data_IF_540664214484
#
_entry.id   IF_540664214484
#
_cell.length_a   1.000
_cell.length_b   1.000
_cell.length_c   1.000
_cell.angle_alpha   90.00
_cell.angle_beta   90.00
_cell.angle_gamma   90.00
#
_symmetry.space_group_name_H-M   'P 1'
#
loop_
_entity.id
_entity.type
_entity.pdbx_description
1 polymer ?
#
# COMPACT_ATOMS: atom_id res chain seq x y z
N UNK A 1 -71.36 5.94 -20.84
CA UNK A 1 -70.14 6.13 -21.75
C UNK A 1 -69.18 5.20 -21.05
N UNK A 2 -69.15 3.73 -21.70
CA UNK A 2 -67.75 2.36 -20.96
C UNK A 2 -66.61 3.22 -21.27
N UNK A 3 -65.77 3.24 -21.41
CA UNK A 3 -64.38 3.06 -21.75
C UNK A 3 -63.47 2.05 -21.52
N UNK A 4 -63.18 0.79 -21.34
CA UNK A 4 -62.84 -0.59 -20.76
C UNK A 4 -61.21 -0.08 -20.41
N UNK A 5 -60.55 -0.07 -19.51
CA UNK A 5 -59.01 -0.40 -19.51
C UNK A 5 -58.92 -1.67 -19.33
N UNK A 6 -57.92 -2.06 -20.34
CA UNK A 6 -57.03 -2.62 -20.67
C UNK A 6 -55.71 -3.06 -19.67
N UNK A 7 -55.67 -4.15 -19.03
CA UNK A 7 -53.94 -4.93 -18.50
C UNK A 7 -53.10 -5.19 -19.52
N UNK A 8 -52.05 -5.08 -19.78
CA UNK A 8 -51.24 -5.61 -20.12
C UNK A 8 -50.16 -7.13 -19.18
N UNK A 9 -50.45 -8.15 -18.95
CA UNK A 9 -50.01 -9.25 -18.87
C UNK A 9 -48.77 -9.26 -19.97
N UNK A 10 -47.56 -9.64 -19.36
CA UNK A 10 -46.60 -10.39 -19.59
C UNK A 10 -44.96 -10.02 -19.16
N UNK A 11 -44.30 -10.96 -18.13
CA UNK A 11 -43.79 -12.28 -18.98
C UNK A 11 -42.09 -11.62 -18.94
N UNK A 12 -41.27 -11.97 -18.44
CA UNK A 12 -39.87 -11.86 -18.76
C UNK A 12 -38.84 -13.21 -17.94
N UNK A 13 -39.23 -14.44 -18.48
CA UNK A 13 -38.23 -15.68 -18.12
C UNK A 13 -36.90 -15.35 -18.48
N UNK A 14 -36.56 -15.31 -17.04
CA UNK A 14 -34.99 -14.90 -16.99
C UNK A 14 -34.47 -16.30 -17.21
N UNK A 15 -34.16 -16.40 -18.54
CA UNK A 15 -33.20 -17.01 -19.24
C UNK A 15 -31.98 -17.56 -18.36
N UNK A 16 -31.46 -19.03 -18.11
CA UNK A 16 -30.14 -19.16 -17.19
C UNK A 16 -29.37 -19.33 -18.62
N UNK A 17 -28.09 -17.94 -18.76
CA UNK A 17 -26.98 -18.09 -19.60
C UNK A 17 -26.31 -19.07 -18.48
N UNK A 18 -25.96 -20.26 -19.01
CA UNK A 18 -24.70 -20.95 -18.61
C UNK A 18 -23.73 -20.16 -19.47
N UNK A 19 -22.80 -19.63 -18.61
CA UNK A 19 -22.04 -19.62 -18.28
C UNK A 19 -20.48 -20.60 -19.27
N UNK A 20 -20.54 -20.81 -20.28
CA UNK A 20 -19.65 -21.80 -21.41
C UNK A 20 -18.02 -20.56 -21.01
N UNK A 21 -17.91 -21.13 -19.96
CA UNK A 21 -16.43 -20.62 -19.92
C UNK A 21 -15.23 -20.49 -20.86
N UNK A 22 -15.07 -19.85 -21.93
CA UNK A 22 -14.10 -19.44 -22.84
C UNK A 22 -13.01 -19.25 -22.56
N UNK A 23 -12.39 -19.92 -22.70
CA UNK A 23 -11.07 -19.78 -22.06
C UNK A 23 -10.28 -18.46 -22.27
N UNK A 24 -10.18 -17.51 -22.05
CA UNK A 24 -9.42 -16.12 -22.25
C UNK A 24 -8.13 -16.07 -22.33
N UNK A 25 -7.75 -15.56 -22.73
CA UNK A 25 -6.18 -16.16 -23.57
C UNK A 25 -5.25 -15.78 -22.49
N UNK A 26 -5.38 -14.93 -21.19
CA UNK A 26 -4.82 -14.56 -20.41
C UNK A 26 -5.22 -14.85 -18.77
N UNK A 27 -5.53 -16.07 -18.63
CA UNK A 27 -6.14 -17.34 -17.57
C UNK A 27 -5.49 -18.57 -18.00
N UNK A 28 -4.99 -18.27 -19.25
CA UNK A 28 -4.45 -19.74 -19.85
C UNK A 28 -2.95 -19.88 -19.06
N UNK A 29 -3.09 -21.32 -18.00
CA UNK A 29 -2.34 -21.83 -17.40
C UNK A 29 -2.12 -23.04 -18.63
N UNK A 30 -2.78 -23.61 -19.06
CA UNK A 30 -2.69 -25.07 -20.23
C UNK A 30 -2.43 -24.78 -21.29
N UNK A 31 -0.97 -23.87 -21.24
CA UNK A 31 -0.45 -24.02 -23.04
C UNK A 31 -0.24 -25.93 -23.14
N UNK A 32 -0.98 -26.30 -23.98
CA UNK A 32 -0.63 -27.70 -24.45
C UNK A 32 0.76 -27.73 -25.36
N UNK A 33 1.85 -27.71 -24.20
CA UNK A 33 2.98 -27.54 -24.89
C UNK A 33 3.01 -29.25 -25.62
N UNK A 34 3.22 -29.14 -27.00
CA UNK A 34 3.58 -30.40 -27.67
C UNK A 34 4.46 -30.99 -27.12
N UNK A 35 4.51 -31.76 -26.46
CA UNK A 35 5.20 -32.99 -25.41
C UNK A 35 6.27 -33.66 -26.17
N UNK A 36 7.87 -32.79 -25.51
CA UNK A 36 8.71 -33.66 -25.91
C UNK A 36 8.64 -34.56 -24.90
N UNK A 37 8.65 -35.68 -25.56
CA UNK A 37 8.71 -36.83 -24.43
C UNK A 37 10.34 -37.28 -24.00
N UNK A 38 10.34 -36.44 -23.00
CA UNK A 38 11.55 -36.63 -21.91
C UNK A 38 11.16 -37.90 -20.74
N UNK A 39 11.82 -39.08 -21.54
CA UNK A 39 12.47 -40.07 -20.31
C UNK A 39 12.66 -39.76 -19.29
N UNK A 40 12.52 -39.66 -18.08
CA UNK A 40 12.83 -39.10 -16.53
C UNK A 40 13.03 -40.24 -15.77
N UNK A 41 14.04 -41.14 -15.45
CA UNK A 41 14.15 -42.36 -14.36
C UNK A 41 13.99 -42.21 -13.10
N UNK A 42 13.15 -42.30 -12.62
CA UNK A 42 13.44 -43.36 -11.05
C UNK A 42 13.75 -42.63 -9.70
N UNK A 43 12.52 -41.98 -9.10
CA UNK A 43 13.26 -41.72 -7.68
C UNK A 43 12.44 -42.68 -6.55
N UNK A 44 13.13 -42.72 -5.15
CA UNK A 44 13.03 -43.68 -4.12
C UNK A 44 11.84 -43.11 -3.21
N UNK A 45 10.71 -43.86 -2.94
CA UNK A 45 10.19 -43.81 -2.04
C UNK A 45 10.36 -43.53 -0.51
N UNK A 46 10.13 -42.33 0.09
CA UNK A 46 10.32 -41.71 1.31
C UNK A 46 9.24 -42.11 2.18
N UNK A 47 9.57 -42.83 3.61
CA UNK A 47 8.35 -43.19 4.73
C UNK A 47 8.22 -42.22 5.77
N UNK A 48 6.99 -42.44 6.11
CA UNK A 48 6.45 -41.25 6.71
C UNK A 48 6.50 -40.80 8.68
N UNK A 49 5.80 -40.17 9.03
CA UNK A 49 5.44 -39.75 10.27
C UNK A 49 4.38 -39.57 10.11
N UNK A 50 3.02 -39.78 11.02
CA UNK A 50 2.26 -39.49 11.87
C UNK A 50 2.12 -38.21 12.58
N UNK A 51 1.48 -37.62 13.19
CA UNK A 51 0.97 -36.77 13.41
C UNK A 51 -0.74 -36.42 13.49
N UNK A 52 -1.89 -36.78 13.87
CA UNK A 52 -2.80 -37.21 14.28
C UNK A 52 -3.80 -35.67 15.00
N UNK A 53 -4.88 -35.46 14.34
CA UNK A 53 -6.28 -33.83 14.80
C UNK A 53 -5.72 -32.89 14.23
N UNK A 54 -6.36 -32.14 13.21
CA UNK A 54 -7.89 -31.67 12.99
C UNK A 54 -8.59 -31.32 11.46
N UNK A 55 -9.71 -32.43 11.37
CA UNK A 55 -9.84 -32.52 10.03
C UNK A 55 -10.13 -31.09 9.10
N UNK A 56 -9.36 -31.26 7.92
CA UNK A 56 -9.98 -30.12 6.89
C UNK A 56 -9.56 -30.74 5.58
N UNK A 57 -10.16 -31.26 4.59
CA UNK A 57 -9.67 -31.74 3.15
C UNK A 57 -9.73 -31.03 2.26
N UNK A 58 -8.51 -31.66 1.71
CA UNK A 58 -8.21 -31.30 0.41
C UNK A 58 -6.91 -32.16 -0.24
N UNK A 59 -7.12 -33.31 -0.58
CA UNK A 59 -6.02 -34.46 -0.67
C UNK A 59 -5.14 -34.15 -1.76
N UNK A 60 -4.66 -32.85 -2.16
CA UNK A 60 -3.22 -32.17 -2.81
C UNK A 60 -2.62 -32.06 -1.80
N UNK A 61 -1.57 -32.24 -1.17
CA UNK A 61 -0.30 -31.94 -0.20
C UNK A 61 -0.94 -30.47 -0.05
N UNK A 62 -1.09 -30.10 1.50
CA UNK A 62 -1.75 -28.55 1.75
C UNK A 62 -0.22 -27.70 1.90
N UNK A 63 -0.30 -27.27 0.56
CA UNK A 63 0.77 -26.06 0.05
C UNK A 63 1.06 -25.29 1.16
N UNK A 64 1.75 -25.48 2.64
CA UNK A 64 1.70 -24.29 3.66
C UNK A 64 2.41 -23.28 3.50
N UNK A 65 2.12 -22.39 3.78
CA UNK A 65 2.01 -20.64 3.97
C UNK A 65 4.18 -20.93 3.98
N UNK A 66 4.74 -21.69 5.28
CA UNK A 66 5.28 -21.64 5.69
C UNK A 66 6.66 -22.49 4.77
N UNK A 67 6.32 -23.27 3.83
CA UNK A 67 6.77 -23.61 2.44
C UNK A 67 7.16 -22.86 1.57
N UNK A 68 5.95 -22.18 1.43
CA UNK A 68 6.19 -20.97 0.55
C UNK A 68 6.90 -20.01 0.67
N UNK A 69 7.27 -19.50 1.93
CA UNK A 69 7.79 -18.52 2.32
C UNK A 69 9.22 -19.01 2.57
N UNK A 70 9.46 -20.37 2.79
CA UNK A 70 10.88 -20.82 2.71
C UNK A 70 11.39 -20.84 1.06
N UNK A 71 10.52 -21.22 0.20
CA UNK A 71 10.61 -21.50 -1.02
C UNK A 71 11.41 -20.03 -1.67
N UNK A 72 10.59 -18.76 -0.99
CA UNK A 72 10.42 -17.71 -1.43
C UNK A 72 11.92 -17.01 -1.14
N UNK A 73 12.37 -17.83 -0.02
CA UNK A 73 13.77 -17.22 0.55
C UNK A 73 14.87 -17.06 -0.18
N UNK A 74 14.91 -18.07 -0.83
CA UNK A 74 16.27 -18.67 -1.72
C UNK A 74 16.17 -17.49 -3.05
N UNK A 75 14.96 -17.25 -3.75
CA UNK A 75 14.98 -16.29 -4.46
C UNK A 75 14.80 -14.74 -4.22
N UNK A 76 14.92 -13.91 -3.08
CA UNK A 76 15.08 -12.72 -2.76
C UNK A 76 16.09 -11.77 -3.33
N UNK A 77 17.31 -12.63 -2.95
CA UNK A 77 18.23 -11.53 -3.61
C UNK A 77 18.41 -11.44 -4.86
N UNK A 78 17.60 -12.38 -5.82
CA UNK A 78 17.60 -12.07 -7.38
C UNK A 78 16.46 -11.35 -7.64
N UNK A 79 15.10 -11.14 -7.18
CA UNK A 79 14.36 -10.42 -7.21
C UNK A 79 13.98 -8.89 -7.28
N UNK A 80 14.00 -8.32 -8.44
CA UNK A 80 13.96 -7.27 -8.13
C UNK A 80 13.16 -6.47 -6.56
N UNK A 81 12.86 -4.96 -6.63
CA UNK A 81 12.39 -4.72 -5.39
C UNK A 81 11.12 -4.31 -5.78
N UNK A 82 10.05 -4.35 -4.57
CA UNK A 82 8.34 -4.35 -4.72
C UNK A 82 7.90 -3.48 -5.38
N UNK A 83 8.74 -2.07 -5.69
CA UNK A 83 8.09 -0.65 -6.17
C UNK A 83 8.50 -1.29 -7.81
N UNK A 84 9.71 -1.68 -8.02
CA UNK A 84 9.74 -2.25 -9.29
C UNK A 84 9.18 -3.25 -10.38
N UNK A 85 8.74 -4.09 -9.27
CA UNK A 85 7.96 -4.96 -10.17
C UNK A 85 6.39 -4.93 -9.80
N UNK A 86 6.08 -3.83 -9.47
CA UNK A 86 4.76 -3.00 -9.24
C UNK A 86 5.13 -1.69 -10.71
N UNK A 87 5.99 -1.25 -11.19
CA UNK A 87 6.16 0.10 -12.22
C UNK A 87 6.30 -1.18 -13.76
N UNK A 88 7.32 -2.15 -14.00
CA UNK A 88 7.45 -2.87 -14.74
C UNK A 88 5.95 -3.98 -15.30
N UNK A 89 5.02 -3.89 -14.42
CA UNK A 89 4.44 -4.98 -14.71
C UNK A 89 5.02 -6.19 -15.31
N UNK A 90 5.53 -7.09 -14.64
CA UNK A 90 6.76 -8.12 -14.62
C UNK A 90 5.64 -8.96 -15.18
N UNK A 91 5.68 -9.82 -16.46
CA UNK A 91 5.35 -11.05 -16.22
C UNK A 91 6.34 -12.20 -16.26
N UNK A 92 4.86 -12.83 -16.16
CA UNK A 92 5.46 -14.09 -15.33
C UNK A 92 6.38 -15.10 -15.88
N UNK A 93 6.79 -15.07 -17.73
CA UNK A 93 7.49 -15.58 -18.05
C UNK A 93 8.90 -14.65 -17.90
N UNK A 94 9.07 -13.26 -17.79
CA UNK A 94 10.31 -12.85 -17.55
C UNK A 94 10.98 -13.15 -15.85
N UNK A 95 10.09 -13.18 -14.97
CA UNK A 95 10.25 -13.72 -13.78
C UNK A 95 10.94 -15.31 -13.78
N UNK A 96 10.32 -16.07 -14.48
CA UNK A 96 11.13 -16.88 -14.79
C UNK A 96 12.25 -17.43 -15.79
N UNK A 97 12.25 -16.47 -16.84
CA UNK A 97 13.68 -16.49 -17.38
C UNK A 97 14.85 -16.54 -16.22
N UNK A 98 14.76 -15.13 -15.81
CA UNK A 98 15.53 -14.55 -14.71
C UNK A 98 16.23 -15.41 -13.35
N UNK A 99 15.38 -16.51 -12.93
CA UNK A 99 15.51 -17.44 -11.80
C UNK A 99 16.31 -18.48 -12.93
N UNK A 100 15.57 -19.23 -14.04
CA UNK A 100 16.44 -20.20 -14.59
C UNK A 100 17.81 -19.30 -15.00
N UNK A 101 17.87 -18.21 -15.17
CA UNK A 101 18.92 -17.36 -15.60
C UNK A 101 20.32 -17.54 -14.65
N UNK A 102 19.85 -17.62 -13.31
CA UNK A 102 20.62 -17.62 -12.20
C UNK A 102 21.08 -19.15 -11.57
N UNK A 103 20.69 -19.78 -12.26
CA UNK A 103 21.02 -21.62 -12.09
C UNK A 103 19.52 -21.78 -10.47
N UNK A 104 18.65 -21.13 -10.37
CA UNK A 104 18.07 -21.58 -9.04
C UNK A 104 16.66 -22.27 -9.46
N UNK A 105 16.34 -23.89 -8.92
CA UNK A 105 15.05 -23.99 -8.94
C UNK A 105 14.12 -23.58 -8.99
N UNK A 106 13.20 -23.63 -10.03
CA UNK A 106 11.42 -22.63 -9.87
C UNK A 106 10.82 -23.14 -8.67
N UNK A 107 10.23 -22.30 -8.12
CA UNK A 107 9.32 -22.19 -6.91
C UNK A 107 8.13 -22.79 -7.40
N UNK A 108 7.45 -23.54 -6.92
CA UNK A 108 5.95 -23.98 -7.18
C UNK A 108 4.91 -23.45 -7.74
N UNK A 109 5.13 -21.87 -7.45
CA UNK A 109 4.15 -20.87 -7.89
C UNK A 109 4.45 -20.19 -9.25
N UNK A 110 5.55 -20.65 -9.72
CA UNK A 110 5.82 -20.06 -11.00
C UNK A 110 6.11 -21.52 -12.05
N UNK A 111 6.42 -22.51 -11.19
CA UNK A 111 6.30 -23.77 -12.16
C UNK A 111 4.96 -24.13 -13.18
N UNK A 112 4.78 -24.55 -14.04
CA UNK A 112 3.91 -24.59 -14.90
C UNK A 112 3.03 -25.97 -14.17
N UNK A 113 1.67 -26.19 -14.83
CA UNK A 113 0.88 -27.21 -14.01
C UNK A 113 1.29 -28.48 -14.14
N UNK A 114 2.11 -28.74 -15.74
CA UNK A 114 2.98 -30.12 -15.66
C UNK A 114 3.81 -30.59 -15.63
N UNK A 115 4.54 -29.46 -14.49
CA UNK A 115 5.70 -29.12 -13.71
C UNK A 115 5.61 -29.66 -12.59
N UNK A 116 4.14 -29.80 -11.84
CA UNK A 116 3.56 -29.70 -10.62
C UNK A 116 3.35 -28.63 -9.99
N UNK A 117 3.77 -27.38 -10.65
CA UNK A 117 3.19 -26.29 -10.22
C UNK A 117 2.15 -25.54 -10.12
N UNK A 118 1.80 -24.65 -9.01
CA UNK A 118 0.30 -24.20 -8.16
C UNK A 118 -0.04 -23.07 -8.77
N UNK A 119 -1.29 -22.52 -8.87
CA UNK A 119 -1.63 -21.49 -9.56
C UNK A 119 -1.46 -20.51 -8.27
N UNK A 120 -0.71 -19.41 -9.27
CA UNK A 120 -0.37 -18.13 -7.90
C UNK A 120 -1.48 -17.82 -7.17
N UNK A 121 -2.58 -17.30 -7.77
CA UNK A 121 -3.91 -16.99 -6.90
C UNK A 121 -4.02 -17.82 -5.54
N UNK A 122 -3.56 -19.31 -5.90
CA UNK A 122 -4.24 -20.24 -4.97
C UNK A 122 -2.83 -19.60 -3.92
N UNK A 123 -1.67 -20.49 -4.32
CA UNK A 123 -0.75 -19.58 -3.28
C UNK A 123 -0.78 -18.69 -2.22
N UNK A 124 -1.22 -17.28 -3.16
CA UNK A 124 -1.43 -16.06 -2.80
C UNK A 124 -2.29 -16.17 -1.63
N UNK A 125 -3.61 -16.98 -1.95
CA UNK A 125 -4.56 -16.69 -0.87
C UNK A 125 -4.30 -17.90 0.34
N UNK A 126 -3.48 -18.97 -0.19
CA UNK A 126 -2.67 -19.48 1.73
C UNK A 126 -1.96 -18.97 1.97
N UNK A 127 -1.35 -17.85 1.81
CA UNK A 127 -0.44 -17.03 2.29
C UNK A 127 -1.08 -15.98 3.18
N UNK A 128 -2.46 -15.60 2.31
CA UNK A 128 -2.83 -14.04 2.85
C UNK A 128 -4.20 -14.68 3.77
N UNK A 129 -4.74 -15.74 4.22
CA UNK A 129 -5.13 -16.73 4.76
C UNK A 129 -4.35 -16.83 6.15
N UNK A 130 -3.39 -17.74 6.18
CA UNK A 130 -2.49 -18.07 7.16
C UNK A 130 -2.15 -16.59 7.82
N UNK A 131 -1.47 -15.58 7.17
CA UNK A 131 -1.64 -14.35 8.00
C UNK A 131 -2.39 -13.89 9.05
N UNK A 132 -3.75 -13.84 8.37
CA UNK A 132 -4.91 -12.96 8.84
C UNK A 132 -5.37 -14.05 9.80
N UNK A 133 -5.17 -15.53 10.01
CA UNK A 133 -5.59 -16.19 11.47
C UNK A 133 -4.17 -15.70 12.08
N UNK A 134 -3.09 -15.67 11.94
CA UNK A 134 -1.61 -15.55 12.97
C UNK A 134 -2.26 -13.83 13.36
N UNK A 135 -2.80 -12.77 12.47
CA UNK A 135 -3.07 -11.40 12.75
C UNK A 135 -4.51 -11.55 13.68
N UNK A 136 -5.38 -12.05 13.18
CA UNK A 136 -6.57 -12.38 14.29
C UNK A 136 -6.42 -12.69 15.98
N UNK A 137 -5.09 -13.44 16.31
CA UNK A 137 -4.86 -13.73 17.12
C UNK A 137 -4.21 -12.53 18.21
N UNK A 138 -2.81 -12.28 17.69
CA UNK A 138 -1.98 -11.22 17.71
C UNK A 138 -2.56 -9.77 18.22
N UNK A 139 -3.65 -9.44 17.29
CA UNK A 139 -4.58 -8.46 17.30
C UNK A 139 -4.91 -8.05 18.40
N UNK A 140 -5.90 -9.34 18.83
CA UNK A 140 -6.60 -9.24 20.59
C UNK A 140 -5.70 -8.91 21.80
N UNK A 141 -4.05 -9.44 21.29
CA UNK A 141 -3.53 -8.78 22.24
C UNK A 141 -2.78 -7.53 22.15
N UNK A 142 -2.51 -6.83 21.12
CA UNK A 142 -2.18 -5.67 20.95
C UNK A 142 -3.21 -4.67 21.15
N UNK A 143 -4.65 -4.64 20.86
CA UNK A 143 -5.60 -4.03 21.22
C UNK A 143 -5.32 -3.46 22.63
N UNK A 144 -4.99 -3.57 23.55
CA UNK A 144 -4.83 -3.04 25.18
C UNK A 144 -3.46 -2.19 24.71
N UNK A 145 -2.94 -2.15 24.11
CA UNK A 145 -1.29 -1.31 23.96
C UNK A 145 -1.49 -0.49 23.29
N UNK A 146 -2.45 -0.23 22.01
CA UNK A 146 -2.66 0.35 20.88
C UNK A 146 -3.23 1.86 21.65
N UNK A 147 -4.30 2.04 22.60
CA UNK A 147 -5.14 2.71 22.69
C UNK A 147 -4.22 4.35 23.21
N UNK A 148 -3.22 4.17 23.88
CA UNK A 148 -2.30 5.20 24.23
C UNK A 148 -1.45 6.03 23.03
N UNK A 149 -1.04 5.03 22.17
CA UNK A 149 -0.36 5.54 21.07
C UNK A 149 -1.24 6.12 20.02
N UNK A 150 -2.91 5.55 19.65
CA UNK A 150 -3.75 6.01 18.99
C UNK A 150 -4.16 7.72 19.68
N UNK A 151 -4.36 7.90 21.35
CA UNK A 151 -4.46 8.95 21.25
C UNK A 151 -3.57 10.25 21.56
N UNK A 152 -2.46 9.44 21.03
CA UNK A 152 -0.76 10.49 21.59
C UNK A 152 -0.74 11.20 20.44
N UNK A 153 -0.93 10.32 18.95
CA UNK A 153 -0.36 10.61 17.90
C UNK A 153 -1.59 11.92 16.61
N UNK A 154 -2.31 12.36 17.33
CA UNK A 154 -3.53 13.26 16.90
C UNK A 154 -3.82 13.44 15.29
N UNK A 155 -2.74 12.32 14.82
CA UNK A 155 -3.27 12.00 12.98
C UNK A 155 -4.18 10.77 12.43
N UNK A 156 -5.16 10.85 13.57
CA UNK A 156 -6.10 9.44 12.84
C UNK A 156 -7.10 9.95 12.16
N UNK A 157 -6.93 10.39 10.65
CA UNK A 157 -8.00 10.67 9.99
C UNK A 157 -8.04 9.57 8.58
N UNK A 158 -6.77 8.86 8.02
CA UNK A 158 -6.75 7.88 7.55
C UNK A 158 -5.69 7.16 7.55
N UNK A 159 -5.74 5.43 7.34
CA UNK A 159 -4.53 4.84 7.52
C UNK A 159 -4.16 5.02 6.36
N UNK A 160 -2.66 5.90 6.19
CA UNK A 160 -2.53 6.07 4.96
C UNK A 160 -1.45 4.65 4.56
N UNK A 161 -2.15 3.60 4.03
CA UNK A 161 -1.39 2.13 3.68
C UNK A 161 -0.51 2.40 2.31
N UNK A 162 0.71 3.43 3.11
CA UNK A 162 1.78 3.81 2.33
C UNK A 162 2.36 2.55 1.67
N UNK A 163 2.24 1.44 2.18
CA UNK A 163 3.04 0.06 1.62
C UNK A 163 1.84 -0.96 0.96
N UNK A 164 2.56 -1.17 -0.50
CA UNK A 164 1.53 -1.87 -1.26
C UNK A 164 1.01 -3.52 -0.68
N UNK A 165 2.02 -3.71 0.39
CA UNK A 165 1.88 -5.07 0.90
C UNK A 165 0.54 -4.84 1.94
N UNK A 166 0.48 -3.66 2.71
CA UNK A 166 -0.69 -3.18 3.29
C UNK A 166 -1.93 -2.84 2.91
N UNK A 167 -2.33 -2.40 1.37
CA UNK A 167 -3.08 -2.52 0.91
C UNK A 167 -3.51 -4.10 -0.13
N UNK A 168 -2.73 -4.15 -0.09
CA UNK A 168 -3.27 -6.06 -0.70
C UNK A 168 -3.44 -7.16 0.31
N UNK A 169 -3.31 -6.59 1.27
CA UNK A 169 -4.00 -7.22 2.93
C UNK A 169 -4.98 -7.07 3.50
N UNK A 170 -5.39 -5.07 3.11
CA UNK A 170 -6.84 -4.27 3.52
C UNK A 170 -7.41 -4.79 2.22
N UNK A 171 -7.46 -4.92 1.54
CA UNK A 171 -8.42 -5.44 0.09
C UNK A 171 -8.93 -7.11 0.78
N UNK A 172 -7.96 -8.28 0.87
CA UNK A 172 -8.12 -8.74 1.29
C UNK A 172 -8.95 -9.12 2.71
N UNK A 173 -8.30 -8.46 3.63
CA UNK A 173 -9.19 -8.52 4.81
C UNK A 173 -10.75 -8.16 5.10
N UNK A 174 -11.10 -7.24 3.48
CA UNK A 174 -12.38 -6.91 3.90
C UNK A 174 -13.40 -7.79 2.78
N UNK A 175 -12.14 -9.05 1.79
CA UNK A 175 -13.42 -10.31 1.50
C UNK A 175 -13.32 -11.63 1.89
N UNK A 176 -11.63 -11.78 2.92
CA UNK A 176 -11.72 -12.93 3.91
C UNK A 176 -13.05 -13.45 4.17
N UNK A 177 -13.87 -12.74 4.62
CA UNK A 177 -15.08 -13.64 5.01
C UNK A 177 -16.20 -14.41 3.95
N UNK A 178 -15.78 -14.01 2.93
CA UNK A 178 -16.40 -14.60 1.82
C UNK A 178 -15.71 -15.53 0.90
N UNK A 179 -14.41 -16.01 1.31
CA UNK A 179 -13.37 -16.72 0.89
C UNK A 179 -13.79 -17.57 1.53
N UNK A 180 -14.18 -18.72 0.57
CA UNK A 180 -14.11 -20.39 1.35
C UNK A 180 -12.85 -20.87 1.42
N UNK A 181 -12.63 -22.01 2.54
CA UNK A 181 -11.51 -22.72 2.72
C UNK A 181 -11.31 -23.70 1.42
N UNK A 182 -12.09 -24.31 1.20
CA UNK A 182 -12.03 -24.89 -0.08
C UNK A 182 -11.62 -24.69 -1.35
N UNK A 183 -10.84 -24.89 -2.08
CA UNK A 183 -10.62 -24.39 -3.91
C UNK A 183 -11.77 -24.04 -4.78
N UNK A 184 -11.98 -23.02 -4.80
CA UNK A 184 -12.97 -22.50 -5.56
C UNK A 184 -12.67 -21.93 -6.68
N UNK A 185 -13.18 -21.87 -7.84
CA UNK A 185 -12.80 -21.43 -8.67
C UNK A 185 -12.91 -19.56 -9.25
N UNK A 186 -12.02 -19.22 -9.51
CA UNK A 186 -11.93 -17.36 -9.45
C UNK A 186 -13.69 -17.26 -9.47
N UNK A 187 -14.45 -17.65 -11.21
CA UNK A 187 -15.43 -16.40 -11.33
C UNK A 187 -16.59 -16.87 -10.14
N UNK A 188 -16.39 -18.11 -9.74
CA UNK A 188 -17.58 -18.15 -8.81
C UNK A 188 -17.37 -17.05 -6.68
N UNK A 189 -15.75 -17.49 -6.73
CA UNK A 189 -15.51 -16.51 -5.70
C UNK A 189 -15.64 -15.21 -5.70
N UNK A 190 -15.25 -14.85 -7.01
CA UNK A 190 -15.76 -13.27 -7.69
C UNK A 190 -17.33 -12.94 -7.21
N UNK A 191 -17.80 -14.19 -7.53
CA UNK A 191 -19.77 -13.85 -7.55
C UNK A 191 -20.14 -14.25 -6.16
N UNK A 192 -19.35 -14.60 -5.11
CA UNK A 192 -19.64 -15.11 -3.82
C UNK A 192 -19.78 -13.64 -3.29
N UNK A 193 -18.14 -12.91 -3.57
CA UNK A 193 -17.69 -11.44 -3.05
C UNK A 193 -18.54 -10.46 -3.20
N UNK A 194 -18.98 -10.54 -4.69
CA UNK A 194 -20.14 -9.73 -5.14
C UNK A 194 -21.32 -10.14 -4.64
N UNK A 195 -21.74 -10.66 -4.13
CA UNK A 195 -23.51 -11.32 -4.15
C UNK A 195 -23.31 -10.91 -2.25
N UNK A 196 -22.32 -10.68 -1.84
CA UNK A 196 -22.32 -10.15 -0.34
C UNK A 196 -22.06 -8.76 -0.13
N UNK A 197 -21.98 -7.89 -1.61
CA UNK A 197 -21.79 -6.44 -1.58
C UNK A 197 -20.49 -6.19 -1.11
N UNK A 198 -19.52 -7.01 -0.82
CA UNK A 198 -18.04 -6.29 -0.63
C UNK A 198 -17.18 -6.28 -1.94
N UNK A 199 -16.28 -5.19 -1.68
CA UNK A 199 -14.84 -4.94 -2.74
C UNK A 199 -14.85 -6.50 -3.42
N UNK A 200 -14.34 -6.45 -4.53
CA UNK A 200 -13.42 -7.31 -5.49
C UNK A 200 -12.46 -6.67 -5.45
N UNK A 201 -11.33 -7.30 -4.99
CA UNK A 201 -9.81 -7.54 -4.51
C UNK A 201 -9.34 -7.15 -6.15
N UNK A 202 -8.32 -6.33 -6.24
CA UNK A 202 -7.43 -5.93 -7.88
C UNK A 202 -7.30 -7.30 -8.37
N UNK A 203 -6.62 -8.38 -7.56
CA UNK A 203 -6.03 -9.81 -7.44
C UNK A 203 -6.75 -10.67 -7.61
N UNK A 204 -8.25 -10.91 -7.64
CA UNK A 204 -9.61 -11.17 -8.00
C UNK A 204 -9.54 -10.75 -9.50
N UNK A 205 -9.99 -10.11 -10.03
CA UNK A 205 -10.28 -9.37 -11.23
C UNK A 205 -10.20 -9.96 -12.50
N UNK A 206 -11.03 -10.21 -13.70
CA UNK A 206 -10.34 -10.62 -14.74
C UNK A 206 -9.32 -10.48 -15.58
N UNK A 207 -8.41 -10.83 -16.18
CA UNK A 207 -7.04 -10.47 -16.79
C UNK A 207 -7.46 -9.61 -17.70
N UNK A 208 -8.89 -9.80 -18.01
CA UNK A 208 -8.68 -8.19 -19.46
C UNK A 208 -9.17 -6.70 -18.49
N UNK A 209 -9.51 -6.92 -17.15
CA UNK A 209 -9.93 -6.00 -16.58
C UNK A 209 -8.36 -5.26 -16.39
N UNK A 210 -8.41 -3.59 -17.00
CA UNK A 210 -7.20 -2.64 -16.97
C UNK A 210 -6.96 -2.56 -15.32
N UNK A 211 -7.82 -2.70 -14.70
CA UNK A 211 -7.63 -2.70 -12.58
C UNK A 211 -6.59 -3.71 -12.06
N UNK A 212 -6.76 -5.06 -13.12
CA UNK A 212 -6.45 -6.26 -12.57
C UNK A 212 -5.10 -5.81 -11.92
N UNK A 213 -4.78 -6.82 -10.73
CA UNK A 213 -2.98 -6.73 -10.20
C UNK A 213 -2.42 -8.11 -10.41
N UNK A 214 -1.59 -8.57 -11.06
CA UNK A 214 -1.34 -9.45 -11.18
C UNK A 214 -1.23 -10.56 -9.70
N UNK A 215 -1.62 -11.96 -9.98
CA UNK A 215 -1.35 -12.57 -8.47
C UNK A 215 0.14 -12.95 -7.84
N UNK A 216 0.44 -13.46 -9.37
CA UNK A 216 1.82 -13.50 -8.68
C UNK A 216 2.90 -12.25 -8.57
N UNK A 217 2.93 -11.15 -8.83
CA UNK A 217 3.24 -9.60 -8.49
C UNK A 217 2.76 -9.36 -7.08
N UNK A 218 1.30 -9.90 -6.72
CA UNK A 218 1.19 -9.53 -5.37
C UNK A 218 1.48 -10.30 -4.46
N UNK A 219 2.12 -11.58 -4.36
CA UNK A 219 2.34 -12.55 -3.92
C UNK A 219 4.30 -12.16 -3.35
N UNK A 220 4.46 -11.96 -4.74
CA UNK A 220 6.09 -11.12 -4.25
C UNK A 220 6.02 -10.47 -3.28
N UNK A 221 5.11 -9.49 -3.90
CA UNK A 221 5.01 -8.06 -2.75
C UNK A 221 4.88 -8.66 -1.24
N UNK A 222 3.89 -9.41 -1.16
CA UNK A 222 3.59 -9.89 0.45
C UNK A 222 4.65 -10.18 1.07
N UNK A 223 4.88 -11.10 0.26
CA UNK A 223 6.73 -12.03 0.61
C UNK A 223 7.46 -11.20 0.98
N UNK A 224 8.21 -10.14 0.33
CA UNK A 224 9.39 -9.09 0.48
C UNK A 224 8.94 -8.38 1.16
N UNK A 225 7.79 -8.26 1.99
CA UNK A 225 7.24 -7.22 3.02
C UNK A 225 7.99 -7.88 4.29
N UNK A 226 7.59 -8.94 4.47
CA UNK A 226 8.03 -9.69 5.86
C UNK A 226 9.63 -9.52 6.34
N UNK A 227 10.50 -9.37 5.52
CA UNK A 227 11.68 -8.85 5.95
C UNK A 227 12.45 -7.65 5.76
N UNK A 228 11.32 -6.48 5.38
CA UNK A 228 11.24 -5.30 6.17
C UNK A 228 11.49 -4.91 7.53
N UNK A 229 10.49 -6.01 8.43
CA UNK A 229 10.87 -5.93 9.46
C UNK A 229 12.01 -5.30 10.37
N UNK A 230 12.88 -5.97 9.97
CA UNK A 230 14.47 -5.31 9.94
C UNK A 230 15.02 -3.82 9.55
N UNK A 231 14.42 -3.15 8.54
CA UNK A 231 14.34 -2.04 8.12
C UNK A 231 13.87 -0.98 8.75
N UNK A 232 12.55 -1.65 9.09
CA UNK A 232 11.80 -0.95 9.74
C UNK A 232 12.36 -0.48 11.63
N UNK A 233 13.32 -1.00 11.91
CA UNK A 233 14.06 0.14 13.04
C UNK A 233 14.79 1.20 12.67
N UNK A 234 15.34 0.93 11.53
CA UNK A 234 16.19 1.86 10.88
C UNK A 234 15.29 3.29 10.65
N UNK A 235 13.79 2.67 9.82
CA UNK A 235 13.00 3.79 9.50
C UNK A 235 12.43 4.29 10.49
N UNK A 236 11.95 3.92 12.22
CA UNK A 236 11.70 4.56 12.99
C UNK A 236 12.62 5.13 13.69
N UNK A 237 14.10 5.01 13.53
CA UNK A 237 15.11 5.71 13.87
C UNK A 237 15.05 7.30 13.17
N UNK A 238 15.20 6.59 12.02
CA UNK A 238 14.97 8.30 10.91
C UNK A 238 14.09 9.07 11.12
N UNK A 239 12.56 8.39 11.37
CA UNK A 239 11.16 8.61 11.63
C UNK A 239 11.68 10.09 12.76
N UNK A 240 12.25 8.96 14.16
CA UNK A 240 12.30 10.05 15.25
C UNK A 240 13.52 11.15 15.14
N UNK A 241 14.87 11.02 14.12
CA UNK A 241 15.38 11.82 14.16
C UNK A 241 15.18 13.30 13.08
N UNK A 242 14.13 12.47 12.24
CA UNK A 242 13.71 13.89 11.21
C UNK A 242 12.34 14.04 11.68
N UNK A 243 11.22 13.87 12.63
CA UNK A 243 10.57 14.21 13.48
C UNK A 243 11.14 15.20 14.20
N UNK A 244 12.40 15.00 15.52
CA UNK A 244 12.92 15.97 16.43
C UNK A 244 13.83 16.91 15.29
N UNK A 245 14.65 17.13 14.41
CA UNK A 245 15.06 17.61 13.34
C UNK A 245 14.03 18.71 13.37
N UNK A 246 12.67 18.51 12.74
CA UNK A 246 11.92 19.44 12.37
C UNK A 246 11.02 19.67 13.39
N UNK A 247 11.19 19.87 14.73
CA UNK A 247 10.68 20.29 16.25
C UNK A 247 11.74 21.38 16.41
N UNK A 248 12.94 20.93 16.68
CA UNK A 248 14.05 21.86 16.60
C UNK A 248 13.77 23.13 15.70
N UNK A 249 13.79 22.86 14.54
CA UNK A 249 13.80 23.56 13.46
C UNK A 249 12.37 24.77 13.41
N UNK A 250 11.44 24.28 13.95
CA UNK A 250 10.29 24.80 14.39
C UNK A 250 10.47 25.01 15.71
N UNK A 251 11.49 25.25 16.80
CA UNK A 251 11.51 26.09 18.15
C UNK A 251 12.41 26.88 17.53
N UNK A 252 13.74 26.55 16.98
CA UNK A 252 14.45 27.77 15.73
C UNK A 252 13.67 28.77 15.58
N UNK A 253 12.66 28.38 14.50
CA UNK A 253 11.69 29.69 13.65
C UNK A 253 11.28 30.58 14.45
N UNK A 254 10.33 29.80 15.92
CA UNK A 254 9.70 30.36 16.67
C UNK A 254 10.66 31.75 17.75
N UNK A 255 11.56 31.02 18.19
CA UNK A 255 12.80 32.02 18.81
C UNK A 255 12.81 33.09 17.64
N UNK A 256 13.40 32.72 16.33
CA UNK A 256 13.91 33.99 15.13
C UNK A 256 12.64 35.00 14.82
N UNK A 257 11.71 34.41 14.73
CA UNK A 257 10.75 34.75 14.05
C UNK A 257 9.38 36.03 14.97
N UNK A 258 9.60 34.99 16.45
CA UNK A 258 8.44 36.02 17.36
C UNK A 258 9.43 36.61 18.46
N UNK A 259 10.46 35.87 18.78
CA UNK A 259 11.28 36.26 20.00
C UNK A 259 11.91 36.88 19.41
N UNK A 260 12.73 36.92 18.67
CA UNK A 260 13.85 38.12 17.47
C UNK A 260 12.96 39.34 17.56
N UNK A 261 12.20 39.39 17.04
CA UNK A 261 10.92 40.80 16.89
C UNK A 261 10.65 41.19 17.99
N UNK A 262 10.24 40.69 18.79
CA UNK A 262 10.36 41.36 20.38
C UNK A 262 11.47 41.87 20.81
N UNK A 263 12.33 40.84 20.88
CA UNK A 263 13.58 41.45 21.67
C UNK A 263 14.29 42.38 20.33
N UNK A 264 14.21 42.42 19.47
CA UNK A 264 14.91 43.60 18.51
C UNK A 264 14.33 44.89 18.79
N UNK A 265 13.03 45.44 19.25
CA UNK A 265 12.29 46.24 19.29
C UNK A 265 12.70 46.84 20.53
N UNK A 266 12.88 45.83 21.85
CA UNK A 266 13.27 45.95 23.02
C UNK A 266 14.55 46.18 23.60
N UNK A 267 15.84 45.96 22.63
CA UNK A 267 17.17 45.77 22.53
C UNK A 267 16.93 46.91 21.61
N UNK A 268 16.46 47.63 20.47
CA UNK A 268 16.58 48.72 19.68
C UNK A 268 16.12 50.17 20.51
N UNK A 269 15.37 50.05 21.23
CA UNK A 269 14.96 50.90 21.79
C UNK A 269 15.63 51.19 23.05
N UNK A 270 16.61 51.00 23.60
CA UNK A 270 17.75 50.79 24.34
C UNK A 270 19.19 51.88 23.43
N UNK A 271 19.71 50.72 22.05
CA UNK A 271 20.28 51.14 21.93
C UNK A 271 20.54 52.89 21.33
N UNK A 272 18.90 53.30 21.13
CA UNK A 272 18.51 54.65 20.40
C UNK A 272 18.26 55.34 21.91
N UNK A 273 18.41 54.79 22.54
CA UNK A 273 18.46 55.76 23.67
C UNK A 273 16.89 56.60 24.30
N UNK A 274 15.82 56.02 23.31
CA UNK A 274 14.34 56.10 23.71
C UNK A 274 13.40 55.57 24.73
N UNK A 275 14.12 54.38 25.41
CA UNK A 275 13.67 53.57 26.54
C UNK A 275 14.52 54.20 27.69
N UNK A 276 13.88 55.23 28.31
CA UNK A 276 14.87 56.10 29.37
C UNK A 276 14.09 55.48 31.14
N UNK A 277 15.07 55.34 31.75
CA UNK A 277 14.21 54.37 33.06
C UNK A 277 13.29 54.92 33.69
N UNK A 278 13.25 55.87 33.70
CA UNK A 278 12.02 56.28 34.08
C UNK A 278 10.88 56.78 33.56
N UNK A 279 10.71 57.10 32.31
CA UNK A 279 9.34 57.52 32.26
C UNK A 279 8.82 56.46 31.36
N UNK A 280 9.88 55.73 30.50
CA UNK A 280 9.32 55.07 28.74
C UNK A 280 9.39 53.50 28.69
N UNK A 281 10.07 53.27 29.89
CA UNK A 281 10.18 51.56 30.05
C UNK A 281 9.06 50.81 30.06
N UNK A 282 7.79 50.98 30.74
CA UNK A 282 6.22 50.21 30.24
C UNK A 282 5.96 50.39 29.12
N UNK A 283 6.21 51.17 28.99
CA UNK A 283 5.33 51.99 26.93
C UNK A 283 6.27 51.35 25.85
N UNK A 284 7.84 50.76 25.85
CA UNK A 284 8.65 49.66 25.38
C UNK A 284 8.19 48.14 25.69
N UNK A 285 7.94 48.10 27.25
CA UNK A 285 7.74 46.61 26.98
C UNK A 285 6.15 46.20 26.51
N UNK A 286 4.96 47.20 26.78
CA UNK A 286 4.03 46.78 26.30
C UNK A 286 3.84 47.05 24.28
N UNK A 287 4.73 47.76 23.98
CA UNK A 287 5.21 47.57 21.81
C UNK A 287 5.94 46.47 21.90
N UNK A 288 7.12 46.12 22.35
CA UNK A 288 7.47 44.96 22.23
C UNK A 288 6.73 43.64 22.71
N UNK A 289 5.71 43.81 23.68
CA UNK A 289 4.79 42.33 23.66
C UNK A 289 4.21 42.33 22.49
N UNK A 290 3.64 43.55 22.19
CA UNK A 290 2.54 43.53 20.86
C UNK A 290 3.25 43.43 19.64
N UNK A 291 4.29 44.03 19.36
CA UNK A 291 4.94 43.29 17.95
C UNK A 291 5.41 41.89 18.61
N UNK A 292 5.69 41.06 19.26
CA UNK A 292 6.21 39.89 20.02
C UNK A 292 4.13 38.82 19.43
N UNK A 293 3.35 39.34 19.70
CA UNK A 293 1.98 39.09 19.73
C UNK A 293 1.55 38.51 18.40
N UNK A 294 1.78 39.85 17.28
CA UNK A 294 1.34 40.22 16.42
C UNK A 294 2.85 39.27 14.82
N UNK A 295 4.20 39.14 15.49
CA UNK A 295 4.62 37.80 14.59
C UNK A 295 4.42 36.78 15.25
N UNK A 296 3.55 36.11 16.41
CA UNK A 296 3.19 34.95 16.86
C UNK A 296 1.79 34.50 16.29
N UNK A 297 0.88 35.82 15.59
CA UNK A 297 -0.36 35.53 14.97
C UNK A 297 0.14 34.90 13.23
N UNK A 298 1.02 35.98 12.96
CA UNK A 298 1.63 35.61 11.70
C UNK A 298 2.22 34.05 11.56
N UNK A 299 3.40 34.04 12.67
CA UNK A 299 3.07 32.61 12.34
C UNK A 299 2.75 31.13 12.60
N UNK A 300 1.77 32.02 13.58
CA UNK A 300 0.37 30.84 13.58
C UNK A 300 -0.37 30.42 12.06
N UNK A 301 -1.02 31.83 11.82
CA UNK A 301 -1.26 31.58 10.30
C UNK A 301 -0.73 31.14 9.62
N UNK A 302 0.63 31.16 9.00
CA UNK A 302 1.90 30.52 8.38
C UNK A 302 1.99 29.54 8.38
N UNK A 303 1.58 28.79 9.15
CA UNK A 303 2.15 27.44 9.95
C UNK A 303 0.78 26.30 10.20
N UNK A 304 -0.40 27.27 10.32
CA UNK A 304 -1.60 26.64 10.26
C UNK A 304 -1.77 25.60 9.43
N UNK A 305 -2.33 24.17 9.60
CA UNK A 305 -2.93 23.37 8.52
C UNK A 305 -3.86 23.91 7.98
N UNK A 306 -4.07 24.43 6.76
CA UNK A 306 -4.55 24.82 5.65
C UNK A 306 -5.15 23.52 5.06
N UNK A 307 -6.68 22.97 5.80
CA UNK A 307 -7.01 22.13 4.35
C UNK A 307 -6.98 22.40 3.13
N UNK A 308 -5.82 21.39 2.20
CA UNK A 308 -5.97 21.53 1.12
C UNK A 308 -7.05 20.89 0.60
N UNK A 309 -7.71 21.32 -0.33
CA UNK A 309 -8.84 20.55 -1.50
C UNK A 309 -8.23 19.30 -1.84
N UNK A 310 -8.62 18.10 -1.55
CA UNK A 310 -8.49 17.08 -2.13
C UNK A 310 -7.74 16.57 -3.18
N UNK A 311 -7.91 17.73 -4.61
CA UNK A 311 -7.52 17.49 -6.02
C UNK A 311 -6.18 17.89 -6.12
N UNK A 312 -5.28 18.74 -5.45
CA UNK A 312 -4.13 19.48 -5.77
C UNK A 312 -2.59 18.96 -5.09
N UNK A 313 -2.50 18.33 -5.19
CA UNK A 313 -1.21 17.72 -4.73
C UNK A 313 0.33 18.33 -4.53
N UNK A 314 0.20 19.23 -5.78
CA UNK A 314 1.18 19.91 -6.34
C UNK A 314 0.92 21.60 -6.49
N UNK A 315 -0.10 22.35 -6.00
CA UNK A 315 -0.53 23.31 -5.59
C UNK A 315 0.53 24.66 -6.21
N UNK A 316 0.52 25.95 -7.14
CA UNK A 316 1.39 26.28 -7.59
C UNK A 316 2.10 27.06 -6.16
N UNK A 317 2.08 27.01 -4.74
CA UNK A 317 2.74 27.36 -3.81
C UNK A 317 3.74 26.14 -3.94
N UNK A 318 4.15 24.87 -4.25
CA UNK A 318 5.27 23.74 -4.44
C UNK A 318 5.53 23.39 -3.07
N UNK A 319 6.63 22.86 -2.64
CA UNK A 319 6.78 21.45 -1.44
C UNK A 319 6.18 21.92 -0.28
N UNK A 320 5.61 23.58 0.08
CA UNK A 320 5.56 24.46 1.18
C UNK A 320 3.88 24.17 0.96
N UNK A 321 3.00 23.74 0.51
CA UNK A 321 1.92 23.78 1.05
C UNK A 321 1.61 22.67 1.58
N UNK A 322 2.39 21.44 1.22
CA UNK A 322 2.12 20.07 1.81
C UNK A 322 1.33 19.69 3.18
N UNK A 323 0.84 18.95 3.54
CA UNK A 323 0.69 18.68 4.93
C UNK A 323 1.79 18.20 5.67
N UNK A 324 2.18 18.87 7.14
CA UNK A 324 3.50 18.99 7.74
C UNK A 324 4.11 16.68 8.19
N UNK A 325 2.74 16.34 7.46
CA UNK A 325 3.50 14.95 7.72
C UNK A 325 3.87 14.21 6.15
N UNK A 326 3.29 14.97 5.05
CA UNK A 326 3.59 14.53 4.07
C UNK A 326 5.06 15.40 3.82
N UNK A 327 4.96 16.26 4.00
CA UNK A 327 6.53 17.60 3.98
C UNK A 327 7.70 16.52 4.91
N UNK A 328 7.39 16.29 6.08
CA UNK A 328 8.17 15.20 6.85
C UNK A 328 8.83 14.29 6.00
N UNK A 329 7.72 13.48 5.43
CA UNK A 329 8.10 12.54 4.59
C UNK A 329 8.60 12.55 3.13
N UNK A 330 8.18 13.42 2.86
CA UNK A 330 8.93 13.98 1.40
C UNK A 330 10.94 14.61 1.24
N UNK A 331 10.74 15.15 2.41
CA UNK A 331 11.77 15.42 2.81
C UNK A 331 13.01 14.63 3.52
N UNK A 332 12.40 13.35 3.53
CA UNK A 332 12.88 12.30 4.79
C UNK A 332 13.09 10.87 3.62
N UNK A 333 12.44 11.13 2.37
CA UNK A 333 12.02 9.80 1.57
C UNK A 333 13.21 10.24 0.59
N UNK A 334 13.17 11.61 0.31
CA UNK A 334 14.07 12.18 -1.10
C UNK A 334 14.41 13.82 -1.05
N UNK A 335 15.78 13.64 0.05
CA UNK A 335 16.09 15.13 0.54
C UNK A 335 16.78 16.45 -0.50
N UNK A 336 16.91 15.24 -1.83
CA UNK A 336 17.51 15.76 -2.95
C UNK A 336 16.64 15.82 -4.19
N UNK A 337 15.17 14.85 -4.33
CA UNK A 337 14.88 15.38 -5.56
C UNK A 337 14.12 16.41 -5.32
N UNK A 338 13.66 17.10 -4.17
CA UNK A 338 12.61 18.08 -4.39
C UNK A 338 13.13 19.35 -4.64
N UNK A 339 14.40 19.49 -4.75
CA UNK A 339 15.37 20.51 -5.29
C UNK A 339 15.64 20.33 -7.06
N UNK A 340 14.86 19.18 -7.93
CA UNK A 340 15.61 19.03 -9.46
C UNK A 340 14.30 18.90 -10.37
N UNK A 341 13.19 19.29 -9.27
CA UNK A 341 11.86 18.20 -10.28
C UNK A 341 11.07 19.71 -10.14
N UNK A 342 11.11 20.80 -10.86
CA UNK A 342 10.51 21.46 -11.26
C UNK A 342 10.06 21.91 -12.96
N UNK A 343 10.47 20.20 -13.50
CA UNK A 343 10.33 20.19 -15.04
C UNK A 343 8.99 19.33 -15.60
N UNK A 344 7.55 20.29 -15.54
CA UNK A 344 6.48 19.65 -16.37
C UNK A 344 6.94 18.46 -16.93
N UNK A 345 6.03 17.25 -16.75
CA UNK A 345 6.50 15.66 -17.66
C UNK A 345 5.98 16.51 -19.06
N UNK A 346 6.96 16.24 -20.64
CA UNK A 346 6.10 16.44 -21.75
C UNK A 346 5.20 16.12 -21.79
N UNK A 347 3.61 16.83 -21.98
CA UNK A 347 2.65 16.08 -22.70
C UNK A 347 2.94 15.81 -24.30
N UNK A 348 2.63 13.91 -23.84
CA UNK A 348 3.10 13.10 -25.20
C UNK A 348 1.40 14.01 -25.84
N UNK A 349 1.69 14.90 -26.55
CA UNK A 349 0.68 14.85 -27.72
C UNK A 349 0.56 13.64 -28.23
N UNK A 350 -1.10 13.14 -28.14
CA UNK A 350 -1.45 11.85 -29.01
C UNK A 350 -1.88 12.38 -29.84
N UNK A 351 -1.02 11.76 -30.93
CA UNK A 351 -0.68 11.70 -32.59
C UNK A 351 -2.05 11.30 -33.25
N UNK A 352 -3.04 11.65 -33.06
CA UNK A 352 -4.18 11.28 -34.14
C UNK A 352 -3.61 10.58 -35.29
N UNK A 353 -3.57 9.21 -35.45
CA UNK A 353 -3.69 8.94 -36.35
C UNK A 353 -4.89 8.71 -37.39
N UNK A 354 -5.17 9.90 -38.42
CA UNK A 354 -6.18 9.85 -39.02
C UNK A 354 -6.20 8.88 -40.07
N UNK A 355 -7.08 7.59 -40.09
CA UNK A 355 -7.38 6.75 -41.13
C UNK A 355 -8.39 6.89 -42.24
#
# INVERSE_FOLDING_TARGET
>A
MTIEHQDPKETSLVNGASFQDDGSLDSNFDLETPLLKYNISQQPPATGIRSSSIRATLESAQYEAAAIRAEFKTYQSILPAPDQLLQKQHSFHMLRQEILKNHLELPRFLKYKNEGGIKPHHALCCLLLSEYEDGTLNERAKQSESCLVRTLSFGYLNRQLNNPANFIRDQFSCAVDAIPADVVKPGILRKKIRDRGLPIPNYFLDPEDEKQFPPHIALLVILQDGEQELRHLDHFFYRVAFSSFAAIALALRIVLEVIGAAGAIWGGAEVVKLRTATKNVELFRWISLGVGGLSLLRFVILNAPLQEDDGDILGPAGPWSLRLPVRLRAVTEHPFHYFVRATRPSSQSTSKKDK
#
